data_IF_559718728552
#
_entry.id   IF_559718728552
#
_cell.length_a   1.000
_cell.length_b   1.000
_cell.length_c   1.000
_cell.angle_alpha   90.00
_cell.angle_beta   90.00
_cell.angle_gamma   90.00
#
_symmetry.space_group_name_H-M   'P 1'
#
loop_
_entity.id
_entity.type
_entity.pdbx_description
1 polymer ?
#
# COMPACT_ATOMS: atom_id res chain seq x y z
N UNK A 1 -22.29 -5.00 68.37
CA UNK A 1 -22.73 -5.82 66.59
C UNK A 1 -21.94 -5.47 66.06
N UNK A 2 -21.07 -6.13 65.31
CA UNK A 2 -20.20 -5.24 64.40
C UNK A 2 -20.34 -5.60 62.88
N UNK A 3 -20.70 -4.33 62.37
CA UNK A 3 -21.17 -4.66 60.81
C UNK A 3 -20.19 -4.59 60.57
N UNK A 4 -19.49 -5.84 58.92
CA UNK A 4 -18.68 -5.97 58.06
C UNK A 4 -19.37 -5.29 57.07
N UNK A 5 -18.63 -3.90 56.21
CA UNK A 5 -19.42 -3.44 55.07
C UNK A 5 -18.30 -4.38 53.33
N UNK A 6 -18.41 -5.28 53.34
CA UNK A 6 -17.91 -5.99 52.13
C UNK A 6 -18.31 -4.93 50.74
N UNK A 7 -17.03 -3.94 51.01
CA UNK A 7 -17.11 -2.88 49.08
C UNK A 7 -16.61 -3.78 48.10
N UNK A 8 -17.75 -4.37 47.50
CA UNK A 8 -17.21 -5.47 46.14
C UNK A 8 -17.16 -4.38 45.09
N UNK A 9 -15.32 -3.90 44.38
CA UNK A 9 -15.55 -3.18 43.39
C UNK A 9 -15.70 -3.96 42.00
N UNK A 10 -16.86 -3.50 41.55
CA UNK A 10 -16.75 -4.10 40.15
C UNK A 10 -15.86 -3.40 39.34
N UNK A 11 -14.90 -3.91 38.93
CA UNK A 11 -14.40 -3.60 37.99
C UNK A 11 -15.04 -4.10 36.77
N UNK A 12 -15.64 -2.96 35.94
CA UNK A 12 -16.37 -2.64 34.77
C UNK A 12 -15.18 -2.68 33.83
N UNK A 13 -14.76 -4.16 33.23
CA UNK A 13 -14.13 -3.96 32.04
C UNK A 13 -14.37 -3.16 31.19
N UNK A 14 -13.71 -2.28 30.39
CA UNK A 14 -13.86 -0.91 29.23
C UNK A 14 -13.18 -2.32 28.79
N UNK A 15 -14.10 -3.05 27.85
CA UNK A 15 -14.03 -3.30 26.30
C UNK A 15 -13.66 -2.05 25.58
N UNK A 16 -12.05 -1.57 25.53
CA UNK A 16 -11.80 -0.86 24.08
C UNK A 16 -12.47 -1.34 23.27
N UNK A 17 -13.81 -0.81 22.50
CA UNK A 17 -14.39 -0.73 21.28
C UNK A 17 -13.08 -0.34 20.23
N UNK A 18 -12.48 -1.32 19.91
CA UNK A 18 -11.46 -0.76 18.27
C UNK A 18 -12.15 -0.54 17.43
N UNK A 19 -12.78 0.89 17.64
CA UNK A 19 -13.26 1.85 16.85
C UNK A 19 -12.60 3.33 16.63
N UNK A 20 -11.83 3.13 15.91
CA UNK A 20 -11.04 4.78 15.36
C UNK A 20 -9.26 3.91 15.79
N UNK A 21 -9.21 3.11 15.66
CA UNK A 21 -7.20 3.27 15.33
C UNK A 21 -7.03 3.69 14.00
N UNK A 22 -7.11 4.76 13.85
CA UNK A 22 -6.24 5.20 12.45
C UNK A 22 -5.19 4.30 11.93
N UNK A 23 -4.95 4.35 10.86
CA UNK A 23 -3.87 3.25 10.09
C UNK A 23 -2.70 4.25 10.70
N UNK A 24 -1.58 4.08 11.02
CA UNK A 24 -0.39 4.72 11.10
C UNK A 24 0.40 4.82 9.90
N UNK A 25 1.33 6.05 9.65
CA UNK A 25 2.26 6.32 8.67
C UNK A 25 3.37 4.75 8.61
N UNK A 26 3.92 4.38 10.16
CA UNK A 26 4.67 3.84 9.59
C UNK A 26 3.99 2.59 9.64
N UNK A 27 2.97 2.26 10.26
CA UNK A 27 2.40 0.61 9.64
C UNK A 27 1.96 0.30 8.29
N UNK A 28 1.39 1.23 7.50
CA UNK A 28 0.97 1.61 6.12
C UNK A 28 2.56 1.49 5.31
N UNK A 29 3.41 1.96 5.69
CA UNK A 29 5.45 1.68 4.80
C UNK A 29 5.25 0.01 5.29
N UNK A 30 5.15 -0.56 6.22
CA UNK A 30 5.77 -2.13 6.37
C UNK A 30 4.19 -2.89 5.77
N UNK A 31 2.98 -2.29 5.50
CA UNK A 31 1.82 -3.03 4.33
C UNK A 31 2.76 -3.27 3.32
N UNK A 32 2.71 -1.68 3.00
CA UNK A 32 3.38 -1.79 1.48
C UNK A 32 4.59 -2.60 1.34
N UNK A 33 5.59 -2.32 1.82
CA UNK A 33 6.97 -2.96 1.83
C UNK A 33 6.45 -4.72 1.30
N UNK A 34 5.51 -5.07 2.18
CA UNK A 34 5.10 -6.33 1.78
C UNK A 34 4.15 -7.00 0.54
N UNK A 35 3.19 -5.55 -0.05
CA UNK A 35 2.96 -5.71 -1.21
C UNK A 35 3.81 -5.11 -2.38
N UNK A 36 4.87 -4.78 -2.28
CA UNK A 36 6.05 -4.78 -3.09
C UNK A 36 6.95 -6.18 -2.94
N UNK A 37 7.26 -7.02 -2.39
CA UNK A 37 8.15 -8.08 -1.87
C UNK A 37 7.69 -8.89 -2.45
N UNK A 38 6.07 -8.61 -2.78
CA UNK A 38 4.85 -9.47 -3.86
C UNK A 38 4.67 -9.12 -5.58
N UNK A 39 5.31 -7.79 -5.83
CA UNK A 39 5.86 -7.83 -7.38
C UNK A 39 7.43 -7.94 -7.55
N UNK A 40 8.01 -7.70 -7.05
CA UNK A 40 9.20 -8.54 -7.43
C UNK A 40 9.81 -9.67 -7.75
N UNK A 41 9.56 -9.91 -9.85
CA UNK A 41 9.76 -11.38 -9.65
C UNK A 41 11.70 -10.96 -10.44
N UNK A 42 11.93 -12.19 -11.04
CA UNK A 42 13.63 -12.56 -10.94
C UNK A 42 14.41 -11.33 -11.74
N UNK A 43 13.58 -10.70 -12.94
CA UNK A 43 13.85 -9.72 -14.25
C UNK A 43 13.73 -8.10 -13.42
N UNK A 44 13.65 -8.29 -11.98
CA UNK A 44 12.81 -6.61 -11.76
C UNK A 44 14.50 -5.79 -10.67
N UNK A 45 15.46 -5.16 -11.38
CA UNK A 45 16.76 -5.16 -10.87
C UNK A 45 16.19 -3.46 -10.19
N UNK A 46 15.92 -4.48 -8.54
CA UNK A 46 16.54 -3.54 -7.58
C UNK A 46 16.60 -2.34 -7.39
N UNK A 47 15.62 -1.67 -7.01
CA UNK A 47 15.24 -0.13 -6.33
C UNK A 47 13.76 -0.43 -6.49
N UNK A 48 13.03 -0.96 -5.84
CA UNK A 48 11.73 -0.56 -5.19
C UNK A 48 11.59 0.01 -4.45
N UNK A 49 10.94 1.38 -4.82
CA UNK A 49 10.71 2.74 -3.75
C UNK A 49 8.85 2.53 -4.09
N UNK A 50 8.77 2.40 -2.78
CA UNK A 50 7.76 2.41 -2.15
C UNK A 50 7.81 4.43 -1.98
N UNK A 51 7.69 4.93 -2.85
CA UNK A 51 7.21 6.75 -2.82
C UNK A 51 6.35 6.97 -2.54
N UNK A 52 5.88 8.21 -1.62
CA UNK A 52 4.42 8.91 -1.55
C UNK A 52 3.97 7.65 -0.59
N UNK A 53 3.80 7.50 0.73
CA UNK A 53 2.84 6.44 1.38
C UNK A 53 1.96 7.53 1.97
N UNK A 54 0.92 7.05 1.36
CA UNK A 54 -0.48 8.26 2.67
C UNK A 54 -1.27 7.41 2.90
N UNK A 55 -1.96 7.66 4.14
CA UNK A 55 -3.14 6.73 4.90
C UNK A 55 -4.09 7.86 4.39
N UNK A 56 -5.41 7.70 4.14
CA UNK A 56 -6.61 8.00 3.55
C UNK A 56 -7.79 7.61 3.57
N UNK A 57 -8.85 7.74 4.12
CA UNK A 57 -10.38 7.34 3.73
C UNK A 57 -10.75 8.42 2.47
N UNK A 58 -10.30 7.46 1.27
CA UNK A 58 -10.87 8.05 0.24
C UNK A 58 -12.47 7.65 -0.18
N UNK A 59 -12.92 6.88 0.28
CA UNK A 59 -14.64 6.69 0.18
C UNK A 59 -15.41 6.84 1.12
N UNK A 60 -14.93 7.85 2.03
CA UNK A 60 -15.56 8.33 3.21
C UNK A 60 -16.13 7.08 4.09
N UNK A 61 -15.93 5.94 3.98
CA UNK A 61 -16.53 4.71 5.12
C UNK A 61 -16.18 5.10 6.34
N UNK A 62 -15.12 5.27 6.37
CA UNK A 62 -14.54 5.55 7.81
C UNK A 62 -13.07 4.43 8.02
N UNK A 63 -12.89 3.71 6.97
CA UNK A 63 -11.63 2.80 6.81
C UNK A 63 -10.59 3.52 5.53
N UNK A 64 -9.24 3.73 6.28
CA UNK A 64 -8.39 4.42 5.95
C UNK A 64 -7.70 3.46 4.67
N UNK A 65 -7.78 3.84 3.46
CA UNK A 65 -7.06 3.11 2.32
C UNK A 65 -5.60 3.86 2.74
N UNK A 66 -4.89 2.87 1.56
CA UNK A 66 -3.17 3.51 1.50
C UNK A 66 -2.73 3.04 0.28
N UNK A 67 -2.61 4.39 -0.27
CA UNK A 67 -2.10 4.73 -1.14
C UNK A 67 -0.58 5.27 -1.59
N UNK A 68 0.38 4.38 -2.34
CA UNK A 68 1.63 5.00 -2.54
C UNK A 68 1.83 5.12 -4.33
N UNK A 69 3.29 4.91 -4.43
CA UNK A 69 4.02 5.42 -5.51
C UNK A 69 4.39 4.23 -5.90
N UNK A 70 4.19 3.13 -6.68
CA UNK A 70 5.10 1.85 -7.04
C UNK A 70 6.17 2.19 -8.03
N UNK A 71 6.85 2.58 -7.71
CA UNK A 71 7.71 2.93 -8.56
C UNK A 71 9.33 1.60 -8.92
N UNK A 72 9.99 1.21 -9.88
CA UNK A 72 10.90 0.60 -9.79
C UNK A 72 11.60 0.36 -11.20
N UNK A 73 12.83 0.83 -10.84
CA UNK A 73 13.97 0.75 -11.90
C UNK A 73 14.33 -0.45 -12.90
N UNK A 74 14.40 -0.88 -14.10
CA UNK A 74 14.66 -2.37 -14.39
C UNK A 74 16.14 -1.82 -14.80
N UNK A 75 17.40 -2.82 -15.17
CA UNK A 75 18.71 -2.54 -15.55
C UNK A 75 17.91 -4.35 -16.47
N UNK A 76 18.22 -4.25 -18.05
CA UNK A 76 18.38 -5.74 -18.57
C UNK A 76 17.00 -6.52 -18.31
N UNK A 77 15.59 -6.31 -18.00
CA UNK A 77 14.26 -6.80 -17.77
C UNK A 77 13.71 -6.58 -19.51
N UNK A 78 13.23 -7.71 -20.06
CA UNK A 78 12.53 -7.56 -21.29
C UNK A 78 11.04 -7.07 -21.11
N UNK A 79 10.73 -6.80 -19.56
CA UNK A 79 9.29 -6.59 -19.16
C UNK A 79 9.62 -5.07 -19.10
N UNK A 80 8.32 -4.51 -18.72
CA UNK A 80 8.33 -2.87 -18.51
C UNK A 80 7.85 -3.01 -17.00
N UNK A 81 8.81 -1.60 -16.38
CA UNK A 81 9.13 -1.76 -14.84
C UNK A 81 7.63 -0.88 -14.53
N UNK A 82 7.37 -1.07 -13.06
CA UNK A 82 6.39 -0.89 -12.46
C UNK A 82 6.57 0.97 -12.19
N UNK A 83 5.61 1.72 -12.84
CA UNK A 83 5.55 3.20 -12.30
C UNK A 83 3.80 3.57 -12.16
N UNK A 84 3.19 3.52 -11.00
CA UNK A 84 1.59 3.53 -10.52
C UNK A 84 1.35 3.74 -9.42
N UNK A 85 0.90 4.60 -9.27
CA UNK A 85 -0.09 4.98 -8.42
C UNK A 85 -1.39 3.87 -8.11
N UNK A 86 -0.46 3.25 -7.06
CA UNK A 86 -1.53 1.52 -6.30
C UNK A 86 -2.39 1.95 -5.42
N UNK A 87 -3.15 1.60 -4.80
CA UNK A 87 -4.58 1.97 -3.41
C UNK A 87 -4.54 0.38 -3.06
N UNK A 88 -4.06 -0.20 -1.79
CA UNK A 88 -4.95 -0.77 -0.94
C UNK A 88 -5.51 -0.63 0.29
N UNK A 89 -6.67 -1.27 0.38
CA UNK A 89 -8.03 -1.10 0.92
C UNK A 89 -7.88 -1.96 1.75
N UNK A 90 -9.38 -2.02 3.39
CA UNK A 90 -8.84 -2.86 4.05
C UNK A 90 -9.71 -4.20 3.27
N UNK A 91 -9.64 -5.69 2.99
CA UNK A 91 -10.38 -6.22 3.05
C UNK A 91 -11.56 -6.15 3.85
N UNK A 92 -12.56 -6.51 3.23
CA UNK A 92 -13.90 -6.76 3.83
C UNK A 92 -14.30 -7.85 4.01
N UNK A 93 -14.94 -8.64 5.12
CA UNK A 93 -14.62 -9.91 4.94
C UNK A 93 -16.40 -10.13 4.11
N UNK A 94 -16.31 -11.10 3.17
CA UNK A 94 -17.61 -11.42 2.49
C UNK A 94 -17.22 -11.77 0.53
N UNK A 95 -16.37 -11.00 0.36
CA UNK A 95 -15.38 -11.04 -1.11
C UNK A 95 -14.50 -12.06 -1.04
N UNK A 96 -14.57 -13.25 -1.06
CA UNK A 96 -13.63 -14.18 -1.69
C UNK A 96 -12.57 -13.50 -2.65
N UNK A 97 -11.40 -12.90 -2.96
CA UNK A 97 -10.70 -13.11 -3.83
C UNK A 97 -10.69 -14.35 -5.02
N UNK A 98 -11.14 -14.09 -5.87
CA UNK A 98 -10.99 -15.25 -7.23
C UNK A 98 -9.52 -15.60 -6.82
N UNK A 99 -8.95 -16.65 -6.09
CA UNK A 99 -7.71 -16.99 -6.14
C UNK A 99 -7.63 -17.91 -6.95
N UNK A 100 -7.66 -17.94 -8.45
CA UNK A 100 -7.54 -19.02 -9.50
C UNK A 100 -6.19 -19.71 -9.45
N UNK A 101 -4.77 -19.55 -9.20
CA UNK A 101 -3.87 -19.65 -8.46
C UNK A 101 -3.37 -19.97 -7.36
N UNK A 102 -2.10 -21.07 -6.98
CA UNK A 102 -1.64 -21.48 -5.92
C UNK A 102 -0.94 -19.81 -5.41
N UNK A 103 -1.23 -19.60 -4.27
CA UNK A 103 -1.04 -18.29 -3.90
C UNK A 103 0.30 -18.44 -3.11
N UNK A 104 1.62 -17.82 -4.06
CA UNK A 104 3.06 -17.88 -3.25
C UNK A 104 2.82 -17.20 -1.67
N UNK A 105 3.67 -17.96 -1.38
CA UNK A 105 4.20 -17.52 0.05
C UNK A 105 4.65 -15.82 0.71
N UNK A 106 5.13 -15.13 -0.19
CA UNK A 106 5.14 -13.80 -0.03
C UNK A 106 3.55 -12.99 -0.01
N UNK A 107 2.85 -13.64 -1.10
CA UNK A 107 0.94 -13.04 -1.39
C UNK A 107 0.25 -12.98 0.61
N UNK A 108 0.78 -14.66 0.93
CA UNK A 108 0.05 -14.65 2.29
C UNK A 108 0.05 -13.96 3.31
N UNK A 109 1.96 -13.70 3.33
CA UNK A 109 2.61 -12.66 4.45
C UNK A 109 1.49 -11.30 4.13
N UNK A 110 1.52 -11.28 3.07
CA UNK A 110 0.94 -9.43 2.52
C UNK A 110 -0.28 -9.57 2.89
N UNK A 111 -1.46 -10.58 3.00
CA UNK A 111 -3.13 -10.30 3.11
C UNK A 111 -3.23 -10.91 4.64
N UNK A 112 -1.93 -11.30 5.23
CA UNK A 112 -2.15 -11.35 6.39
C UNK A 112 -2.34 -9.98 7.03
N UNK A 113 -2.00 -9.12 6.71
CA UNK A 113 -2.35 -7.51 7.14
C UNK A 113 -3.72 -7.37 7.07
N UNK A 114 -4.46 -7.71 6.91
CA UNK A 114 -6.26 -7.34 6.27
C UNK A 114 -5.91 -6.30 5.40
N UNK A 115 -5.04 -5.71 4.53
CA UNK A 115 -5.21 -4.97 3.38
C UNK A 115 -4.82 -5.96 2.04
N UNK A 116 -5.10 -5.26 1.21
CA UNK A 116 -5.42 -5.96 -0.65
C UNK A 116 -5.32 -4.78 -1.46
N UNK A 117 -4.74 -5.25 -2.64
CA UNK A 117 -4.85 -4.41 -4.23
C UNK A 117 -6.22 -4.00 -3.95
N UNK A 118 -6.31 -3.05 -4.84
CA UNK A 118 -8.20 -2.41 -4.90
C UNK A 118 -7.87 -1.93 -6.47
N UNK A 119 -6.95 -0.98 -6.43
CA UNK A 119 -6.87 -0.22 -7.81
C UNK A 119 -5.47 0.16 -7.79
N UNK A 120 -5.28 0.24 -9.42
CA UNK A 120 -3.64 0.49 -9.87
C UNK A 120 -3.89 1.31 -11.23
N UNK A 121 -3.34 3.00 -11.06
CA UNK A 121 -2.92 3.43 -12.28
C UNK A 121 -1.68 4.05 -12.77
N UNK A 122 -1.24 3.62 -14.01
CA UNK A 122 0.15 3.71 -14.40
C UNK A 122 0.25 5.07 -14.41
N UNK A 123 1.79 5.36 -14.43
CA UNK A 123 1.71 7.07 -14.51
C UNK A 123 3.08 6.82 -15.79
N UNK A 124 2.41 7.63 -17.31
CA UNK A 124 3.78 7.79 -18.21
C UNK A 124 4.49 8.89 -17.83
N UNK A 125 6.11 8.83 -17.29
CA UNK A 125 6.94 9.65 -16.88
C UNK A 125 7.44 9.66 -15.01
N UNK A 126 7.75 10.80 -15.13
CA UNK A 126 8.73 11.06 -13.47
C UNK A 126 7.68 11.80 -12.70
N UNK A 127 7.16 10.87 -11.72
CA UNK A 127 6.19 11.66 -10.77
C UNK A 127 6.65 12.67 -10.01
N UNK A 128 6.61 13.85 -10.02
CA UNK A 128 6.65 14.91 -9.55
C UNK A 128 6.65 15.67 -8.04
N UNK A 129 4.68 15.51 -8.24
CA UNK A 129 4.20 15.33 -6.84
C UNK A 129 3.23 14.50 -6.90
N UNK A 130 2.64 13.96 -5.91
CA UNK A 130 1.76 13.14 -5.72
C UNK A 130 0.53 14.08 -4.31
N UNK A 131 -0.24 14.47 -4.70
CA UNK A 131 -1.59 14.59 -3.38
C UNK A 131 -2.72 13.91 -3.21
N UNK A 132 -3.12 13.85 -2.19
CA UNK A 132 -4.45 13.47 -2.00
C UNK A 132 -5.43 14.40 -1.60
N UNK A 133 -6.32 15.18 -2.23
CA UNK A 133 -7.14 16.09 -2.10
C UNK A 133 -8.90 15.34 -1.72
N UNK A 134 -8.79 15.81 -0.31
CA UNK A 134 -10.82 14.96 -0.23
C UNK A 134 -10.49 13.33 -0.67
N UNK A 135 -11.30 13.00 -1.82
CA UNK A 135 -11.81 11.48 -2.49
C UNK A 135 -10.99 11.74 -3.99
N UNK A 136 -10.08 12.67 -4.22
CA UNK A 136 -9.23 12.53 -4.99
C UNK A 136 -7.87 12.43 -4.83
N UNK A 137 -7.02 11.56 -5.80
CA UNK A 137 -5.81 11.33 -6.07
C UNK A 137 -5.29 12.46 -6.90
N UNK A 138 -4.61 13.50 -6.97
CA UNK A 138 -3.66 14.17 -8.02
C UNK A 138 -2.40 13.80 -7.58
N UNK A 139 -2.22 13.74 -9.24
CA UNK A 139 -0.60 13.27 -9.72
C UNK A 139 0.36 14.25 -11.00
N UNK A 140 1.05 14.94 -10.07
CA UNK A 140 2.14 16.10 -11.71
C UNK A 140 2.86 15.01 -11.61
N UNK A 141 3.00 14.91 -12.91
CA UNK A 141 4.39 14.25 -13.52
C UNK A 141 4.87 15.05 -15.16
N UNK A 142 6.43 14.55 -15.09
CA UNK A 142 7.07 15.14 -16.38
C UNK A 142 7.43 14.13 -17.11
N UNK A 143 6.77 14.34 -18.39
CA UNK A 143 6.93 13.36 -19.66
C UNK A 143 8.18 14.08 -20.53
N UNK A 144 8.91 13.40 -20.32
CA UNK A 144 10.52 13.72 -21.44
C UNK A 144 10.38 12.59 -22.07
N UNK A 145 11.13 13.08 -23.69
CA UNK A 145 11.38 12.33 -24.46
C UNK A 145 11.91 10.59 -24.10
N UNK A 146 12.82 10.96 -23.69
CA UNK A 146 13.61 10.11 -22.67
C UNK A 146 12.32 8.84 -21.50
N UNK A 147 11.31 10.06 -21.54
CA UNK A 147 10.41 9.54 -20.13
C UNK A 147 10.03 7.50 -20.57
N UNK A 148 10.54 6.85 -19.48
CA UNK A 148 10.12 5.44 -20.19
C UNK A 148 8.41 5.74 -19.27
N UNK A 149 7.97 5.36 -20.95
CA UNK A 149 6.74 5.08 -21.20
C UNK A 149 6.12 3.33 -21.03
N UNK A 150 7.25 3.03 -21.28
CA UNK A 150 7.39 1.29 -20.64
C UNK A 150 8.82 1.61 -21.27
N UNK A 151 9.76 0.39 -20.03
CA UNK A 151 11.46 -0.08 -20.38
C UNK A 151 12.25 1.80 -20.22
N UNK A 152 13.16 1.54 -19.17
CA UNK A 152 14.23 2.31 -19.00
C UNK A 152 15.69 1.64 -19.30
N UNK A 153 16.49 1.79 -20.28
CA UNK A 153 17.58 1.71 -20.55
C UNK A 153 18.29 2.46 -19.91
N UNK A 154 19.40 1.90 -20.02
CA UNK A 154 20.51 2.79 -19.07
C UNK A 154 20.87 3.46 -19.99
N UNK A 155 21.42 5.00 -20.00
CA UNK A 155 22.24 5.28 -20.70
C UNK A 155 23.32 5.00 -21.08
N UNK A 156 23.83 4.36 -22.02
CA UNK A 156 25.29 3.94 -22.62
C UNK A 156 26.52 4.83 -22.29
N UNK A 157 27.21 4.52 -21.68
CA UNK A 157 28.52 5.71 -21.14
C UNK A 157 29.45 6.26 -22.69
N UNK A 158 28.99 6.23 -23.03
CA UNK A 158 29.28 6.16 -24.97
C UNK A 158 29.01 7.22 -25.60
N UNK A 159 27.47 7.64 -24.99
CA UNK A 159 26.72 8.91 -25.82
C UNK A 159 25.71 8.11 -26.53
#
# INVERSE_FOLDING_TARGET
MRSYVMAALLAIATVATAKDQRLSPSRAGEIVGLWQDVSVNDDIVKEDYAGFVQVVDLDKDGVDEIVYLSSSYCSDSTSDCPNSIDVLRKYSPGKAPNVSAPIDAWEIRARRTGYTPDASEHIPGEVMRLAVQGNRIEVVFLVQESSPICKREQPNPDG
#
